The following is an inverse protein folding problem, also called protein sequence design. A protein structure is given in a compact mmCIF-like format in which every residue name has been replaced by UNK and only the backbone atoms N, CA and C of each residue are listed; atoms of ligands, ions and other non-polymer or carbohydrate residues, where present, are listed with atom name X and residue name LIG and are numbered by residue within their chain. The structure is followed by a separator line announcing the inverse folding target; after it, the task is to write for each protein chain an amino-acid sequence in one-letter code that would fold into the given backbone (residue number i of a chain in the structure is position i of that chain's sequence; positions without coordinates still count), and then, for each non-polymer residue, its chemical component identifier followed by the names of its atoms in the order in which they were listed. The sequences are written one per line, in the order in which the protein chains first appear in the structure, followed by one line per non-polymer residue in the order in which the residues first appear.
data_IF_143164844630
#
_entry.id   IF_143164844630
#
_cell.length_a   1.000
_cell.length_b   1.000
_cell.length_c   1.000
_cell.angle_alpha   90.00
_cell.angle_beta   90.00
_cell.angle_gamma   90.00
#
_symmetry.space_group_name_H-M   'P 1'
#
loop_
_entity.id
_entity.type
_entity.pdbx_description
1 polymer ?
#
# COMPACT_ATOMS: atom_id res chain seq x y z
N UNK A 1 23.96 -5.51 44.17
CA UNK A 1 24.15 -7.01 44.32
C UNK A 1 22.64 -7.38 43.82
N UNK A 2 22.12 -7.19 43.08
CA UNK A 2 20.62 -7.71 42.80
C UNK A 2 19.88 -7.33 41.44
N UNK A 3 21.08 -7.57 40.28
CA UNK A 3 20.20 -7.23 38.86
C UNK A 3 18.91 -8.56 38.87
N UNK A 4 17.95 -8.01 38.47
CA UNK A 4 16.66 -9.19 38.58
C UNK A 4 16.13 -8.98 36.88
N UNK A 5 16.99 -10.16 36.06
CA UNK A 5 16.20 -10.39 35.06
C UNK A 5 15.41 -9.94 34.19
N UNK A 6 16.36 -9.77 32.91
CA UNK A 6 16.38 -10.98 31.94
C UNK A 6 14.82 -10.67 31.72
N UNK A 7 13.91 -10.42 31.04
CA UNK A 7 12.48 -10.52 30.66
C UNK A 7 13.02 -11.40 29.05
N UNK A 8 13.66 -12.31 28.90
CA UNK A 8 13.74 -13.37 27.88
C UNK A 8 13.35 -13.26 26.60
N UNK A 9 13.20 -11.91 25.77
CA UNK A 9 13.72 -12.65 24.41
C UNK A 9 14.73 -12.77 24.02
N UNK A 10 14.56 -14.34 23.62
CA UNK A 10 15.97 -15.48 23.58
C UNK A 10 16.59 -14.65 22.19
N UNK A 11 17.99 -14.38 22.72
CA UNK A 11 18.73 -13.88 21.24
C UNK A 11 18.74 -15.00 20.07
N UNK A 12 17.58 -14.66 19.65
CA UNK A 12 17.68 -15.93 18.09
C UNK A 12 18.70 -15.70 17.62
N UNK A 13 19.08 -16.65 16.71
CA UNK A 13 20.70 -17.17 15.84
C UNK A 13 20.23 -15.86 14.42
N UNK A 14 18.84 -15.32 13.93
CA UNK A 14 18.38 -14.87 13.56
C UNK A 14 19.07 -13.31 13.61
N UNK A 15 19.60 -12.74 14.64
CA UNK A 15 20.33 -11.82 14.80
C UNK A 15 21.80 -11.51 14.36
N UNK A 16 22.41 -12.66 14.32
CA UNK A 16 23.82 -13.25 13.17
C UNK A 16 23.77 -12.85 12.33
N UNK A 17 22.74 -12.26 11.48
CA UNK A 17 22.92 -12.10 9.67
C UNK A 17 23.04 -10.66 9.90
N UNK A 18 24.55 -10.01 10.11
CA UNK A 18 25.23 -8.95 9.80
C UNK A 18 24.78 -9.21 8.27
N UNK A 19 24.23 -8.26 8.02
CA UNK A 19 23.95 -8.09 6.31
C UNK A 19 25.45 -7.42 6.06
N UNK A 20 25.96 -8.46 5.49
CA UNK A 20 27.14 -7.85 4.34
C UNK A 20 27.15 -6.39 4.22
N UNK A 21 28.36 -6.27 4.32
CA UNK A 21 28.14 -4.52 4.47
C UNK A 21 28.12 -3.91 3.06
N UNK A 22 26.73 -3.60 2.55
CA UNK A 22 26.65 -3.24 1.12
C UNK A 22 27.44 -1.61 0.98
N UNK A 23 27.66 -1.41 -0.31
CA UNK A 23 28.27 -0.15 -0.55
C UNK A 23 27.04 0.90 -0.39
N UNK A 24 26.03 0.39 -0.17
CA UNK A 24 25.14 1.56 -0.12
C UNK A 24 24.64 1.94 1.19
N UNK A 25 24.91 1.41 2.29
CA UNK A 25 24.48 1.25 3.50
C UNK A 25 22.82 0.85 3.75
N UNK A 26 22.14 0.30 2.56
CA UNK A 26 20.61 -0.27 2.65
C UNK A 26 20.92 -1.56 2.29
N UNK A 27 19.49 -2.01 3.30
CA UNK A 27 20.05 -3.96 3.00
C UNK A 27 19.42 -4.20 1.94
N UNK A 28 19.12 -5.20 1.66
CA UNK A 28 19.00 -6.21 -0.04
C UNK A 28 17.22 -6.05 0.13
N UNK A 29 16.65 -6.45 1.35
CA UNK A 29 15.18 -6.30 1.18
C UNK A 29 14.58 -5.12 1.23
N UNK A 30 14.96 -4.45 1.20
CA UNK A 30 14.48 -2.86 1.64
C UNK A 30 14.92 -2.66 0.08
N UNK A 31 15.81 -3.27 -0.86
CA UNK A 31 16.21 -2.47 -2.38
C UNK A 31 14.97 -3.49 -3.33
N UNK A 32 15.03 -4.55 -2.68
CA UNK A 32 14.00 -5.12 -3.57
C UNK A 32 12.69 -5.07 -3.50
N UNK A 33 12.57 -4.49 -2.50
CA UNK A 33 10.93 -4.36 -2.07
C UNK A 33 10.59 -2.42 -2.93
N UNK A 34 11.81 -1.72 -2.77
CA UNK A 34 11.91 -0.28 -3.82
C UNK A 34 11.81 -0.32 -5.27
N UNK A 35 12.32 -1.73 -5.35
CA UNK A 35 12.31 -2.63 -7.04
C UNK A 35 11.03 -2.46 -7.13
N UNK A 36 10.45 -3.56 -6.63
CA UNK A 36 9.00 -4.09 -6.20
C UNK A 36 8.24 -3.28 -7.17
N UNK A 37 7.83 -1.94 -6.13
CA UNK A 37 6.78 -0.87 -5.96
C UNK A 37 7.27 -0.10 -7.15
N UNK A 38 8.85 -0.19 -7.96
CA UNK A 38 8.70 0.85 -8.73
C UNK A 38 7.80 -0.23 -10.30
N UNK A 39 7.99 -1.56 -10.26
CA UNK A 39 7.98 -2.14 -11.18
C UNK A 39 6.27 -2.21 -11.50
N UNK A 40 5.64 -2.01 -10.05
CA UNK A 40 4.23 -2.11 -10.57
C UNK A 40 3.59 -0.56 -10.32
N UNK A 41 4.40 0.32 -10.09
CA UNK A 41 4.21 2.17 -10.72
C UNK A 41 4.28 2.04 -12.26
N UNK A 42 5.48 1.65 -12.92
CA UNK A 42 5.52 1.12 -13.99
C UNK A 42 4.31 0.54 -15.26
N UNK A 43 3.76 -0.59 -14.32
CA UNK A 43 3.09 -1.58 -14.54
C UNK A 43 1.90 -0.88 -15.13
N UNK A 44 1.52 -0.13 -13.83
CA UNK A 44 0.03 1.11 -14.04
C UNK A 44 0.15 2.35 -14.86
N UNK A 45 1.41 2.97 -15.22
CA UNK A 45 1.78 3.92 -15.94
C UNK A 45 1.86 3.52 -17.51
N UNK A 46 2.13 2.11 -17.74
CA UNK A 46 2.13 1.77 -18.83
C UNK A 46 0.23 1.59 -19.52
N UNK A 47 -0.31 1.16 -18.44
CA UNK A 47 -1.74 0.78 -18.73
C UNK A 47 -2.09 2.41 -18.98
N UNK A 48 -1.95 3.31 -18.17
CA UNK A 48 -2.44 4.71 -18.25
C UNK A 48 -2.21 5.20 -19.53
N UNK A 49 -0.97 4.73 -20.00
CA UNK A 49 -0.50 5.63 -21.31
C UNK A 49 -1.14 5.06 -22.42
N UNK A 50 -1.45 3.36 -22.51
CA UNK A 50 -2.12 2.69 -23.46
C UNK A 50 -3.48 3.65 -23.42
N UNK A 51 -4.23 3.72 -22.38
CA UNK A 51 -5.59 4.27 -22.34
C UNK A 51 -5.53 5.75 -23.19
N UNK A 52 -4.41 6.41 -22.71
CA UNK A 52 -4.50 7.89 -23.12
C UNK A 52 -3.66 7.88 -24.54
N UNK A 53 -3.65 7.24 -25.36
CA UNK A 53 -3.10 6.83 -26.61
C UNK A 53 -4.09 6.24 -27.92
N UNK A 54 -4.88 5.07 -26.69
CA UNK A 54 -6.41 4.95 -27.51
C UNK A 54 -7.02 5.83 -27.23
N UNK A 55 -7.04 6.97 -26.64
CA UNK A 55 -8.42 8.08 -26.33
C UNK A 55 -8.18 9.13 -27.51
N UNK A 56 -6.83 9.25 -27.50
CA UNK A 56 -6.26 10.72 -28.30
C UNK A 56 -6.04 9.95 -30.08
N UNK A 57 -7.00 9.03 -30.43
CA UNK A 57 -6.98 8.69 -32.23
C UNK A 57 -7.25 9.83 -32.78
N UNK A 58 -7.25 10.45 -33.70
CA UNK A 58 -8.11 11.34 -34.36
C UNK A 58 -8.79 10.60 -35.50
N UNK A 59 -10.15 10.46 -36.01
CA UNK A 59 -10.47 9.57 -36.62
C UNK A 59 -10.43 8.59 -37.33
N UNK A 60 -11.14 7.56 -37.36
CA UNK A 60 -11.22 6.55 -37.85
C UNK A 60 -11.35 5.04 -37.47
N UNK A 61 -11.21 4.80 -35.73
CA UNK A 61 -11.29 3.08 -35.06
C UNK A 61 -12.30 3.10 -34.17
N UNK A 62 -13.27 4.27 -34.26
CA UNK A 62 -14.78 4.00 -33.99
C UNK A 62 -15.05 3.65 -32.42
N UNK A 63 -14.64 4.81 -31.06
CA UNK A 63 -14.95 5.15 -29.93
C UNK A 63 -15.74 6.73 -29.87
N UNK A 64 -16.75 6.51 -31.14
CA UNK A 64 -17.45 8.07 -30.83
C UNK A 64 -19.39 7.30 -30.63
N UNK A 65 -19.02 6.21 -29.86
CA UNK A 65 -19.94 5.53 -29.26
C UNK A 65 -19.72 4.78 -27.41
N UNK A 66 -18.97 5.12 -27.29
CA UNK A 66 -18.54 5.01 -25.48
C UNK A 66 -19.50 5.93 -24.80
N UNK A 67 -20.16 5.61 -24.04
CA UNK A 67 -20.79 6.42 -22.92
C UNK A 67 -20.38 7.37 -22.45
N UNK A 68 -20.77 8.55 -22.36
CA UNK A 68 -20.22 9.74 -21.57
C UNK A 68 -19.66 9.29 -20.50
N UNK A 69 -18.55 9.88 -20.11
CA UNK A 69 -17.75 9.62 -19.05
C UNK A 69 -18.85 10.14 -17.72
N UNK A 70 -19.62 10.97 -17.87
CA UNK A 70 -20.75 11.24 -17.18
C UNK A 70 -21.99 10.03 -16.74
N UNK A 71 -21.87 8.91 -17.77
CA UNK A 71 -23.29 8.41 -17.51
C UNK A 71 -22.45 7.06 -16.83
N UNK A 72 -21.06 7.01 -16.52
CA UNK A 72 -20.54 5.65 -15.97
C UNK A 72 -20.27 6.44 -14.79
N UNK A 73 -19.57 7.23 -14.08
CA UNK A 73 -19.08 7.53 -13.15
C UNK A 73 -19.87 8.11 -12.11
N UNK A 74 -20.34 7.84 -11.05
CA UNK A 74 -20.92 8.10 -10.40
C UNK A 74 -20.46 9.01 -8.73
N UNK A 75 -19.81 10.09 -9.21
CA UNK A 75 -19.20 11.09 -8.61
C UNK A 75 -19.62 10.97 -7.11
N UNK A 76 -20.37 11.05 -6.18
CA UNK A 76 -20.23 10.69 -4.93
C UNK A 76 -19.74 9.16 -4.47
N UNK A 77 -20.03 8.43 -5.01
CA UNK A 77 -19.68 6.98 -4.67
C UNK A 77 -18.37 7.03 -4.98
N UNK A 78 -17.72 7.47 -6.13
CA UNK A 78 -15.87 7.32 -6.24
C UNK A 78 -15.34 8.40 -5.31
N UNK A 79 -15.63 9.17 -4.91
CA UNK A 79 -15.47 10.46 -3.99
C UNK A 79 -15.48 9.40 -2.39
N UNK A 80 -16.62 9.09 -2.14
CA UNK A 80 -16.65 8.26 -0.81
C UNK A 80 -15.79 7.25 -0.87
N UNK A 81 -15.43 6.04 -1.68
CA UNK A 81 -14.90 5.17 -2.07
C UNK A 81 -13.25 5.12 -1.99
N UNK A 82 -12.83 6.72 -2.35
CA UNK A 82 -11.51 7.04 -2.63
C UNK A 82 -11.23 7.94 -0.70
N UNK A 83 -12.13 8.89 -0.37
CA UNK A 83 -11.83 8.97 1.36
C UNK A 83 -11.79 7.40 1.96
N UNK A 84 -12.41 6.73 1.77
CA UNK A 84 -12.25 5.51 2.73
C UNK A 84 -10.76 4.91 1.81
N UNK A 85 -10.14 4.92 0.91
CA UNK A 85 -8.77 4.17 0.67
C UNK A 85 -7.73 5.54 1.63
N UNK A 86 -8.15 6.73 1.71
CA UNK A 86 -7.11 7.85 2.53
C UNK A 86 -7.22 7.70 3.92
N UNK A 87 -8.76 6.95 4.45
CA UNK A 87 -8.65 6.98 5.63
C UNK A 87 -8.19 5.76 6.12
N UNK A 88 -7.93 4.59 5.39
CA UNK A 88 -6.85 3.35 5.25
C UNK A 88 -5.60 3.61 5.97
N UNK A 89 -5.27 4.35 4.75
CA UNK A 89 -3.79 4.85 4.58
C UNK A 89 -3.56 5.53 5.51
N UNK A 90 -4.43 6.38 6.34
CA UNK A 90 -4.49 7.00 7.78
C UNK A 90 -4.12 6.02 8.63
N UNK A 91 -5.12 5.00 8.98
CA UNK A 91 -4.97 3.79 10.00
C UNK A 91 -3.47 3.20 9.44
N UNK A 92 -3.18 2.73 8.64
CA UNK A 92 -1.50 2.15 8.67
C UNK A 92 -0.76 2.95 8.95
N UNK A 93 -0.65 4.12 9.37
CA UNK A 93 0.24 5.20 9.83
C UNK A 93 0.13 5.02 11.13
N UNK A 94 -1.01 5.24 11.91
CA UNK A 94 -1.39 4.90 13.26
C UNK A 94 -0.71 3.67 13.64
N UNK A 95 -0.99 2.74 12.92
CA UNK A 95 -0.58 1.47 13.18
C UNK A 95 0.97 1.21 13.35
N UNK A 96 1.93 1.96 12.51
CA UNK A 96 3.05 2.00 12.18
C UNK A 96 3.81 3.19 13.85
N UNK A 97 2.89 3.88 13.84
CA UNK A 97 3.70 4.88 15.49
C UNK A 97 2.86 3.94 16.96
N UNK A 98 1.93 2.76 16.96
CA UNK A 98 1.25 1.82 17.91
C UNK A 98 2.57 1.17 18.46
N UNK A 99 3.25 0.21 17.21
CA UNK A 99 4.27 -0.61 17.58
C UNK A 99 5.61 0.21 17.55
N UNK A 100 6.33 1.15 17.23
CA UNK A 100 7.05 2.26 17.45
C UNK A 100 6.89 1.91 19.15
N UNK A 101 5.75 2.60 19.30
CA UNK A 101 5.80 2.61 20.97
C UNK A 101 5.71 1.15 21.71
N UNK A 102 5.67 -0.08 21.45
CA UNK A 102 5.81 -0.74 21.92
C UNK A 102 4.62 -1.09 21.79
N UNK A 103 3.03 -0.93 21.60
CA UNK A 103 2.07 -1.02 22.09
C UNK A 103 1.22 -2.10 21.36
N UNK A 104 1.66 -3.46 20.95
CA UNK A 104 1.45 -4.60 20.01
C UNK A 104 -0.55 -4.70 20.07
N UNK A 105 -0.93 -4.37 21.49
CA UNK A 105 -2.47 -4.29 21.05
C UNK A 105 -3.01 -3.39 20.12
N UNK A 106 -2.55 -1.78 20.07
CA UNK A 106 -3.17 -1.01 19.28
C UNK A 106 -2.92 -1.15 18.08
N UNK A 107 -1.50 -1.90 17.64
CA UNK A 107 -1.20 -2.08 16.19
C UNK A 107 -1.81 -3.32 15.86
N UNK A 108 -2.33 -3.97 16.56
CA UNK A 108 -3.32 -5.15 16.04
C UNK A 108 -4.70 -3.98 15.53
N UNK A 109 -5.15 -3.39 16.70
CA UNK A 109 -6.49 -2.48 16.53
C UNK A 109 -6.32 -2.21 15.13
N UNK A 110 -5.09 -1.27 14.88
CA UNK A 110 -5.42 -0.37 13.56
C UNK A 110 -4.88 -0.90 12.84
N UNK A 111 -4.81 -1.93 12.21
CA UNK A 111 -4.03 -3.22 11.50
C UNK A 111 -5.81 -3.44 10.53
N UNK A 112 -6.44 -4.28 12.32
CA UNK A 112 -7.45 -4.49 11.61
C UNK A 112 -8.60 -3.40 10.94
N UNK A 113 -8.42 -2.21 11.36
CA UNK A 113 -9.11 -1.40 10.86
C UNK A 113 -8.74 -0.72 9.51
N UNK A 114 -7.71 -0.79 8.90
CA UNK A 114 -6.88 -0.90 7.95
C UNK A 114 -7.54 -1.71 6.55
N UNK A 115 -7.52 -3.46 7.25
CA UNK A 115 -8.42 -4.50 6.73
C UNK A 115 -9.54 -4.40 6.57
N UNK A 116 -10.08 -3.52 7.67
CA UNK A 116 -11.72 -3.80 7.08
C UNK A 116 -12.09 -2.42 6.08
N UNK A 117 -11.41 -1.09 6.18
CA UNK A 117 -11.64 -0.59 5.05
C UNK A 117 -10.79 -1.26 3.93
N UNK A 118 -9.85 -1.44 3.82
CA UNK A 118 -10.17 -2.80 2.16
C UNK A 118 -11.01 -3.56 2.02
N UNK A 119 -11.53 -4.00 2.95
CA UNK A 119 -12.90 -5.01 2.65
C UNK A 119 -13.91 -3.98 2.30
N UNK A 120 -14.29 -2.82 2.66
CA UNK A 120 -14.99 -1.98 2.85
C UNK A 120 -15.31 -1.48 0.95
N UNK A 121 -13.53 -1.33 1.27
CA UNK A 121 -13.46 -0.48 -0.44
C UNK A 121 -13.94 -2.22 -1.72
N UNK A 122 -13.63 -2.84 -1.53
CA UNK A 122 -13.59 -4.08 -2.27
C UNK A 122 -15.24 -4.48 -2.09
N UNK A 123 -16.18 -4.58 -1.26
CA UNK A 123 -17.27 -4.75 -1.67
C UNK A 123 -18.13 -3.64 -2.13
N UNK A 124 -17.47 -2.20 -2.01
CA UNK A 124 -18.19 -1.50 -3.22
C UNK A 124 -17.85 -1.90 -4.50
N UNK A 125 -16.78 -2.63 -4.95
CA UNK A 125 -16.72 -2.84 -6.27
C UNK A 125 -17.02 -4.01 -7.32
N UNK A 126 -17.90 -4.71 -5.98
CA UNK A 126 -18.62 -6.35 -6.03
C UNK A 126 -20.68 -5.55 -7.37
#
# INVERSE_FOLDING_TARGET
MTDTAQVGYGRTDWDDYDHLPTNTGLSHEKLTMWGFLGSECLLFGALISSYLLLRNKPDGLGIDVGPKASDLFDIPFTSVSSFVLLMSSLTMVLAVQAIQKGDDRQTRLWLASTASFGALFIAGQV
#
